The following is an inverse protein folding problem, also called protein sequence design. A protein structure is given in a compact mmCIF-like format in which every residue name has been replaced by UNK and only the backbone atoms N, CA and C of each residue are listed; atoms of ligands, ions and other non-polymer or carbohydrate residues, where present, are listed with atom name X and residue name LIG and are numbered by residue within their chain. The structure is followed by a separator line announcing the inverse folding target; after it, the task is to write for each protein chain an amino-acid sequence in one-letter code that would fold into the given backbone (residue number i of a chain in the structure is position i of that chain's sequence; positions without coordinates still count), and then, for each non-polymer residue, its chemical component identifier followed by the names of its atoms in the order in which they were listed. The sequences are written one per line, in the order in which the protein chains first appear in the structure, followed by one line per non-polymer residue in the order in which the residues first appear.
data_IF_847121075329
#
_entry.id   IF_847121075329
#
_cell.length_a   1.000
_cell.length_b   1.000
_cell.length_c   1.000
_cell.angle_alpha   90.00
_cell.angle_beta   90.00
_cell.angle_gamma   90.00
#
_symmetry.space_group_name_H-M   'P 1'
#
loop_
_entity.id
_entity.type
_entity.pdbx_description
1 polymer ?
#
# COMPACT_ATOMS: atom_id res chain seq x y z
N UNK A 1 -21.59 15.74 -5.96
CA UNK A 1 -21.54 14.47 -5.71
C UNK A 1 -21.21 14.74 -3.89
N UNK A 2 -22.02 13.51 -3.47
CA UNK A 2 -22.21 13.42 -2.13
C UNK A 2 -21.06 12.82 -1.63
N UNK A 3 -20.13 13.05 -0.39
CA UNK A 3 -18.82 12.71 0.38
C UNK A 3 -19.13 11.82 1.16
N UNK A 4 -19.97 11.00 1.13
CA UNK A 4 -20.69 9.68 2.50
C UNK A 4 -20.51 8.52 1.18
N UNK A 5 -20.61 8.98 -0.42
CA UNK A 5 -21.00 8.02 -1.42
C UNK A 5 -19.41 8.12 -2.08
N UNK A 6 -18.72 8.61 -1.31
CA UNK A 6 -16.97 8.62 -1.91
C UNK A 6 -16.30 7.73 -0.41
N UNK A 7 -16.47 7.59 0.36
CA UNK A 7 -16.32 7.27 1.76
C UNK A 7 -16.63 5.61 1.84
N UNK A 8 -17.83 5.19 1.22
CA UNK A 8 -18.15 3.80 0.88
C UNK A 8 -17.69 3.14 -0.28
N UNK A 9 -16.84 4.40 -0.65
CA UNK A 9 -16.12 3.61 -2.15
C UNK A 9 -14.17 2.83 -1.60
N UNK A 10 -13.84 3.51 -0.56
CA UNK A 10 -12.72 3.82 -0.02
C UNK A 10 -13.16 1.78 0.97
N UNK A 11 -13.84 1.52 1.14
CA UNK A 11 -14.07 0.21 1.71
C UNK A 11 -15.03 -0.23 0.94
N UNK A 12 -15.07 -0.84 -0.16
CA UNK A 12 -16.53 -1.76 -0.82
C UNK A 12 -16.94 -3.13 -0.26
N UNK A 13 -16.26 -3.63 1.02
CA UNK A 13 -16.50 -4.38 1.75
C UNK A 13 -17.38 -4.16 3.05
N UNK A 14 -18.08 -3.41 3.72
CA UNK A 14 -18.62 -3.22 4.71
C UNK A 14 -19.69 -2.85 4.60
N UNK A 15 -20.56 -4.12 4.27
CA UNK A 15 -22.07 -3.59 3.92
C UNK A 15 -22.57 -3.77 5.03
N UNK A 16 -22.51 -4.19 6.48
CA UNK A 16 -23.02 -3.87 7.54
C UNK A 16 -22.02 -3.32 8.64
N UNK A 17 -23.15 -3.07 9.62
CA UNK A 17 -22.47 -2.26 11.05
C UNK A 17 -22.20 -3.63 11.54
N UNK A 18 -22.07 -4.78 12.04
CA UNK A 18 -21.88 -5.73 12.74
C UNK A 18 -20.19 -6.64 11.99
N UNK A 19 -19.95 -6.27 10.66
CA UNK A 19 -18.92 -6.60 9.66
C UNK A 19 -17.84 -5.59 10.21
N UNK A 20 -17.98 -4.30 10.32
CA UNK A 20 -17.43 -2.99 10.85
C UNK A 20 -16.84 -3.49 12.28
N UNK A 21 -17.67 -3.82 13.38
CA UNK A 21 -17.06 -4.16 14.37
C UNK A 21 -16.79 -5.72 14.56
N UNK A 22 -16.54 -6.61 13.64
CA UNK A 22 -15.91 -7.79 14.20
C UNK A 22 -14.37 -7.44 13.62
N UNK A 23 -13.83 -6.64 12.54
CA UNK A 23 -12.72 -5.92 12.62
C UNK A 23 -11.98 -5.35 13.55
N UNK A 24 -13.20 -4.76 14.71
CA UNK A 24 -12.82 -3.75 16.10
C UNK A 24 -12.35 -4.82 16.76
N UNK A 25 -12.50 -6.18 17.03
CA UNK A 25 -11.84 -6.98 18.47
C UNK A 25 -10.84 -6.85 18.94
N UNK A 26 -9.98 -5.73 18.20
CA UNK A 26 -9.15 -4.93 18.97
C UNK A 26 -9.65 -3.75 20.37
N UNK A 27 -11.14 -4.23 20.51
CA UNK A 27 -11.54 -3.23 21.53
C UNK A 27 -10.68 -3.36 22.75
N UNK A 28 -9.86 -4.32 22.97
CA UNK A 28 -9.37 -4.54 24.34
C UNK A 28 -8.10 -4.19 23.88
N UNK A 29 -7.38 -3.80 23.33
CA UNK A 29 -5.97 -3.39 22.68
C UNK A 29 -6.08 -1.69 22.89
N UNK A 30 -7.61 -1.11 22.57
CA UNK A 30 -8.19 0.19 22.41
C UNK A 30 -8.34 0.81 24.10
N UNK A 31 -8.70 -0.34 24.99
CA UNK A 31 -9.14 -0.11 26.47
C UNK A 31 -7.87 0.59 27.18
N UNK A 32 -6.88 0.20 27.03
CA UNK A 32 -5.46 1.69 27.18
C UNK A 32 -5.33 2.40 26.39
N UNK A 33 -5.99 2.74 25.92
CA UNK A 33 -5.72 4.10 25.02
C UNK A 33 -6.71 5.03 25.39
N UNK A 34 -7.34 5.23 26.79
CA UNK A 34 -8.61 5.63 26.91
C UNK A 34 -9.19 6.27 27.28
N UNK A 35 -7.69 7.91 26.67
CA UNK A 35 -8.76 9.21 27.14
C UNK A 35 -8.47 10.18 25.63
N UNK A 36 -7.86 9.02 24.38
CA UNK A 36 -7.84 10.01 23.14
C UNK A 36 -9.85 9.50 22.31
N UNK A 37 -9.78 8.31 22.69
CA UNK A 37 -10.57 7.42 21.82
C UNK A 37 -12.41 7.67 22.05
N UNK A 38 -12.77 9.13 22.45
CA UNK A 38 -14.22 10.01 22.17
C UNK A 38 -14.63 10.16 21.06
N UNK A 39 -14.21 10.19 19.81
CA UNK A 39 -14.64 10.33 18.19
C UNK A 39 -14.21 10.34 16.96
N UNK A 40 -13.02 9.10 16.69
CA UNK A 40 -12.80 8.82 15.15
C UNK A 40 -13.24 6.96 15.20
N UNK A 41 -13.99 6.70 14.42
CA UNK A 41 -13.94 5.18 14.26
C UNK A 41 -13.55 5.09 12.26
N UNK A 42 -12.50 4.68 12.66
CA UNK A 42 -11.34 4.78 11.58
C UNK A 42 -11.40 3.60 10.57
N UNK A 43 -12.44 3.60 9.76
CA UNK A 43 -12.66 2.85 8.41
C UNK A 43 -13.28 4.02 7.08
N UNK A 44 -13.06 5.30 7.30
CA UNK A 44 -13.46 5.86 6.09
C UNK A 44 -13.09 7.80 6.58
N UNK A 45 -11.78 8.03 6.46
CA UNK A 45 -11.61 9.08 7.08
C UNK A 45 -12.99 10.28 6.53
N UNK A 46 -13.53 10.65 7.55
CA UNK A 46 -14.89 11.50 6.79
C UNK A 46 -13.75 13.00 6.29
N UNK A 47 -14.19 13.39 5.20
CA UNK A 47 -13.80 14.65 4.27
C UNK A 47 -13.99 15.67 5.39
N UNK A 48 -14.88 15.64 5.68
CA UNK A 48 -15.42 16.94 6.71
C UNK A 48 -14.51 17.08 8.06
N UNK A 49 -13.06 16.06 8.42
CA UNK A 49 -12.26 16.53 8.81
C UNK A 49 -10.82 17.16 8.51
N UNK A 50 -11.40 17.68 6.61
CA UNK A 50 -10.33 18.24 5.92
C UNK A 50 -10.04 19.61 6.02
N UNK A 51 -11.93 19.93 6.23
CA UNK A 51 -11.86 21.25 7.12
C UNK A 51 -11.40 21.95 8.12
N UNK A 52 -10.77 20.46 9.12
CA UNK A 52 -9.89 20.94 10.04
C UNK A 52 -8.69 21.36 10.06
N UNK A 53 -7.83 21.20 9.21
CA UNK A 53 -6.53 20.99 8.75
C UNK A 53 -5.75 22.33 9.63
N UNK A 54 -4.84 22.61 9.99
CA UNK A 54 -3.90 23.73 10.44
C UNK A 54 -3.30 23.93 9.54
N UNK A 55 -3.15 25.12 9.33
CA UNK A 55 -2.56 25.91 7.90
C UNK A 55 -1.04 25.49 8.16
N UNK A 56 -0.11 24.34 7.35
CA UNK A 56 1.02 24.11 7.45
C UNK A 56 1.63 25.23 7.08
N UNK A 57 3.12 25.55 7.08
CA UNK A 57 4.17 26.70 6.09
C UNK A 57 3.58 26.11 4.79
N UNK A 58 3.99 27.66 3.89
CA UNK A 58 4.01 27.27 2.67
C UNK A 58 4.89 26.45 2.09
N UNK A 59 6.10 26.49 2.45
CA UNK A 59 7.42 25.49 2.38
C UNK A 59 7.45 24.12 2.56
N UNK A 60 7.00 23.36 3.55
CA UNK A 60 6.57 22.05 3.79
C UNK A 60 5.52 21.52 3.14
N UNK A 61 4.10 22.87 2.72
CA UNK A 61 3.50 22.42 1.65
C UNK A 61 3.74 21.63 0.24
N UNK A 62 5.28 22.75 -0.38
CA UNK A 62 5.32 22.59 -1.51
C UNK A 62 5.95 21.14 -1.54
N UNK A 63 6.58 20.54 -0.45
CA UNK A 63 7.30 19.34 0.07
C UNK A 63 6.31 18.41 -0.02
N UNK A 64 5.15 18.50 0.52
CA UNK A 64 3.93 17.63 0.95
C UNK A 64 3.29 17.27 -0.25
N UNK A 65 2.88 18.18 -1.21
CA UNK A 65 2.61 18.11 -2.76
C UNK A 65 2.93 16.82 -3.38
N UNK A 66 4.77 17.47 -3.01
CA UNK A 66 5.82 16.09 -3.65
C UNK A 66 5.75 14.87 -3.58
N UNK A 67 5.46 14.83 -2.08
CA UNK A 67 5.42 13.38 -1.77
C UNK A 67 4.12 12.53 -1.64
N UNK A 68 3.04 13.49 -1.65
CA UNK A 68 1.69 12.85 -2.60
C UNK A 68 1.91 12.45 -3.85
N UNK A 69 2.54 13.27 -4.43
CA UNK A 69 2.25 13.24 -6.09
C UNK A 69 3.28 11.90 -6.64
N UNK A 70 4.09 11.77 -5.83
CA UNK A 70 5.40 10.59 -6.10
C UNK A 70 4.16 9.30 -5.52
N UNK A 71 3.50 9.56 -4.71
CA UNK A 71 2.78 8.11 -3.47
C UNK A 71 1.34 7.83 -5.15
N UNK A 72 0.72 9.06 -5.32
CA UNK A 72 -0.05 8.96 -6.85
C UNK A 72 0.33 8.25 -7.90
N UNK A 73 1.51 8.41 -8.42
CA UNK A 73 1.91 8.26 -9.84
C UNK A 73 2.41 6.55 -9.38
N UNK A 74 2.85 5.66 -7.64
CA UNK A 74 2.74 4.42 -7.55
C UNK A 74 1.12 3.56 -7.67
N UNK A 75 0.04 4.53 -7.29
CA UNK A 75 -1.34 4.29 -7.24
C UNK A 75 -1.85 4.31 -8.40
N UNK A 76 -1.56 4.98 -9.28
CA UNK A 76 -1.90 5.16 -10.70
C UNK A 76 -1.02 3.66 -12.06
N UNK A 77 0.20 3.77 -11.16
CA UNK A 77 0.51 2.35 -11.46
C UNK A 77 -0.37 1.13 -11.48
N UNK A 78 -0.22 0.77 -10.26
CA UNK A 78 -0.90 -0.64 -9.25
C UNK A 78 -2.70 -0.58 -10.24
N UNK A 79 -3.16 0.82 -9.58
CA UNK A 79 -5.03 0.61 -10.71
C UNK A 79 -4.45 0.17 -11.72
N UNK A 80 -4.03 1.10 -12.86
CA UNK A 80 -3.80 0.54 -14.21
C UNK A 80 -3.63 -0.91 -14.28
N UNK A 81 -2.54 -1.20 -13.94
CA UNK A 81 -1.93 -2.67 -13.97
C UNK A 81 -3.04 -3.65 -13.39
N UNK A 82 -4.04 -3.26 -12.07
CA UNK A 82 -5.24 -4.71 -12.16
C UNK A 82 -6.18 -4.46 -12.91
N UNK A 83 -6.24 -3.04 -13.78
CA UNK A 83 -7.74 -2.88 -14.99
C UNK A 83 -7.19 -3.96 -15.65
N UNK A 84 -6.41 -3.37 -16.21
CA UNK A 84 -5.50 -4.32 -17.16
C UNK A 84 -5.90 -5.71 -17.63
N UNK A 85 -5.30 -6.34 -16.34
CA UNK A 85 -5.32 -7.66 -15.55
C UNK A 85 -6.66 -8.27 -16.01
N UNK A 86 -8.07 -7.45 -15.24
CA UNK A 86 -9.39 -7.79 -15.30
C UNK A 86 -9.70 -7.94 -16.83
N UNK A 87 -9.34 -6.89 -17.29
CA UNK A 87 -9.85 -6.64 -18.72
C UNK A 87 -9.25 -7.63 -19.71
N UNK A 88 -8.02 -7.90 -19.66
CA UNK A 88 -7.00 -8.80 -20.01
C UNK A 88 -7.81 -10.70 -20.26
N UNK A 89 -8.70 -10.60 -19.01
CA UNK A 89 -8.79 -12.12 -19.04
C UNK A 89 -7.87 -13.22 -18.54
N UNK A 90 -6.93 -12.82 -18.42
CA UNK A 90 -5.79 -13.29 -17.57
C UNK A 90 -6.47 -14.26 -16.46
N UNK A 91 -7.43 -13.95 -15.22
CA UNK A 91 -7.54 -13.63 -13.90
C UNK A 91 -9.27 -14.53 -14.16
N UNK A 92 -8.91 -15.41 -13.76
CA UNK A 92 -10.40 -16.64 -13.74
C UNK A 92 -10.57 -16.91 -12.62
N UNK A 93 -11.86 -17.78 -12.49
CA UNK A 93 -12.55 -18.23 -11.55
C UNK A 93 -13.23 -17.35 -10.09
N UNK A 94 -12.39 -17.78 -9.16
CA UNK A 94 -12.61 -17.05 -7.89
C UNK A 94 -11.47 -15.95 -7.39
N UNK A 95 -10.71 -16.18 -8.33
CA UNK A 95 -9.84 -14.58 -8.11
C UNK A 95 -9.94 -13.64 -8.81
N UNK A 96 -11.15 -13.51 -9.83
CA UNK A 96 -11.81 -12.06 -10.17
C UNK A 96 -12.17 -11.50 -9.17
N UNK A 97 -13.05 -11.91 -7.80
CA UNK A 97 -12.86 -11.14 -6.84
C UNK A 97 -12.22 -10.47 -6.14
N UNK A 98 -10.96 -11.21 -5.63
CA UNK A 98 -10.07 -10.64 -5.16
C UNK A 98 -9.33 -9.08 -5.72
N UNK A 99 -8.96 -9.65 -6.99
CA UNK A 99 -7.99 -8.43 -7.99
C UNK A 99 -9.38 -7.43 -8.31
N UNK A 100 -10.55 -7.74 -8.20
CA UNK A 100 -11.53 -6.32 -8.54
C UNK A 100 -11.73 -5.61 -6.83
N UNK A 101 -11.45 -6.57 -5.85
CA UNK A 101 -11.21 -5.89 -5.03
C UNK A 101 -10.31 -4.70 -4.86
N UNK A 102 -9.06 -5.38 -5.23
CA UNK A 102 -7.98 -5.37 -4.92
C UNK A 102 -7.77 -3.20 -5.86
N UNK A 103 -8.17 -3.97 -7.52
CA UNK A 103 -8.19 -2.63 -8.34
C UNK A 103 -9.38 -1.47 -7.69
N UNK A 104 -10.35 -1.92 -6.77
CA UNK A 104 -11.07 -0.80 -6.43
C UNK A 104 -10.64 0.08 -5.46
N UNK A 105 -9.58 -0.82 -4.25
CA UNK A 105 -8.95 0.30 -3.59
C UNK A 105 -7.93 1.26 -4.07
N UNK A 106 -7.26 0.39 -5.26
CA UNK A 106 -6.36 1.58 -5.74
C UNK A 106 -7.03 2.52 -6.25
N UNK A 107 -8.28 2.65 -7.19
CA UNK A 107 -9.15 3.25 -7.69
C UNK A 107 -8.95 4.46 -6.08
N UNK A 108 -9.90 4.07 -5.09
CA UNK A 108 -9.95 4.77 -4.03
C UNK A 108 -8.61 5.76 -3.38
N UNK A 109 -7.75 4.74 -3.50
CA UNK A 109 -6.55 5.75 -3.19
C UNK A 109 -5.87 7.13 -4.08
N UNK A 110 -6.02 6.31 -5.54
CA UNK A 110 -5.89 7.63 -6.46
C UNK A 110 -6.81 9.10 -6.44
N UNK A 111 -8.05 8.50 -6.10
CA UNK A 111 -8.74 9.50 -6.19
C UNK A 111 -8.66 10.18 -4.65
N UNK A 112 -8.57 9.76 -3.65
CA UNK A 112 -7.91 10.47 -2.60
C UNK A 112 -6.70 11.30 -2.69
N UNK A 113 -5.98 10.65 -3.05
CA UNK A 113 -4.58 11.57 -3.61
C UNK A 113 -4.71 12.77 -4.09
N UNK A 114 -5.77 12.87 -5.33
CA UNK A 114 -5.92 13.69 -6.34
C UNK A 114 -7.14 15.06 -5.35
N UNK A 115 -7.86 14.58 -4.58
CA UNK A 115 -8.55 15.38 -3.82
C UNK A 115 -7.56 16.31 -2.86
N UNK A 116 -6.73 15.59 -1.63
CA UNK A 116 -6.25 15.91 -1.50
C UNK A 116 -4.97 16.81 -1.79
N UNK A 117 -4.40 16.80 -2.68
CA UNK A 117 -3.46 17.38 -3.05
C UNK A 117 -4.23 18.74 -4.18
N UNK A 118 -5.25 18.83 -4.75
CA UNK A 118 -6.22 19.47 -5.07
C UNK A 118 -7.15 20.43 -4.24
N UNK A 119 -7.65 20.00 -3.65
CA UNK A 119 -8.67 20.85 -3.10
C UNK A 119 -8.18 21.15 -1.06
N UNK A 120 -7.54 20.52 -0.62
CA UNK A 120 -7.15 20.78 0.27
C UNK A 120 -5.08 21.40 0.48
N UNK A 121 -4.67 20.94 -0.56
CA UNK A 121 -3.35 21.34 -0.24
C UNK A 121 -3.10 22.21 -1.87
N UNK A 122 -4.15 22.01 -2.04
CA UNK A 122 -4.06 23.68 -3.19
C UNK A 122 -2.81 23.40 -4.11
N UNK A 123 -2.39 22.24 -4.69
CA UNK A 123 -1.71 21.76 -5.48
C UNK A 123 -1.90 21.14 -6.98
N UNK A 124 -1.26 20.76 -7.86
CA UNK A 124 -1.99 19.85 -8.99
C UNK A 124 -1.79 18.24 -8.62
N UNK A 125 -2.77 17.69 -9.08
CA UNK A 125 -2.58 16.30 -9.22
C UNK A 125 -1.16 16.01 -10.33
N UNK A 126 -0.31 14.73 -10.60
CA UNK A 126 0.06 14.59 -11.46
C UNK A 126 -0.79 13.69 -12.19
N UNK A 127 -0.53 13.68 -13.40
CA UNK A 127 -1.66 13.21 -14.33
C UNK A 127 -1.20 11.54 -14.49
N UNK A 128 -2.15 10.52 -14.80
CA UNK A 128 -1.44 9.29 -14.99
C UNK A 128 -0.66 8.77 -15.76
N UNK A 129 0.34 8.42 -15.85
CA UNK A 129 1.38 7.77 -16.86
C UNK A 129 1.11 6.52 -17.87
N UNK A 130 2.00 6.67 -18.57
CA UNK A 130 1.73 5.80 -19.44
C UNK A 130 2.92 4.76 -19.10
N UNK A 131 2.03 3.42 -18.86
CA UNK A 131 2.62 2.15 -18.76
C UNK A 131 3.22 1.00 -19.58
N UNK A 132 4.40 0.31 -19.05
CA UNK A 132 4.45 -0.51 -20.35
C UNK A 132 4.72 -1.97 -19.25
N UNK A 133 3.51 -2.38 -18.96
CA UNK A 133 3.86 -3.54 -17.78
C UNK A 133 4.62 -4.99 -18.22
N UNK A 134 5.25 -4.99 -20.09
CA UNK A 134 5.96 -5.99 -20.13
C UNK A 134 7.32 -5.52 -19.87
N UNK A 135 8.04 -4.19 -19.41
CA UNK A 135 9.07 -4.24 -19.19
C UNK A 135 10.31 -4.41 -20.36
N UNK A 136 9.90 -3.99 -21.76
CA UNK A 136 10.13 -3.65 -22.61
C UNK A 136 10.39 -5.62 -23.00
N UNK A 137 9.04 -6.23 -23.08
CA UNK A 137 9.21 -7.48 -23.27
C UNK A 137 9.70 -8.94 -22.25
N UNK A 138 10.06 -8.63 -21.13
CA UNK A 138 10.27 -9.07 -20.25
C UNK A 138 9.49 -9.72 -19.64
N UNK A 139 8.63 -9.45 -19.33
CA UNK A 139 7.33 -9.71 -18.99
C UNK A 139 6.07 -10.18 -19.83
N UNK A 140 4.78 -10.92 -19.54
CA UNK A 140 3.80 -11.48 -19.72
C UNK A 140 2.36 -11.33 -19.11
N UNK A 141 2.50 -10.14 -17.79
CA UNK A 141 1.26 -10.90 -17.28
C UNK A 141 -0.11 -10.75 -17.43
N UNK A 142 -0.46 -10.08 -18.67
CA UNK A 142 -1.37 -10.17 -19.23
C UNK A 142 -2.55 -11.77 -20.09
N UNK A 143 -1.47 -11.95 -19.96
CA UNK A 143 -1.54 -13.57 -20.50
C UNK A 143 -0.92 -14.48 -20.36
N UNK A 144 -0.42 -14.26 -19.09
CA UNK A 144 0.43 -15.58 -18.09
C UNK A 144 -0.18 -15.01 -16.72
N UNK A 145 -0.68 -15.61 -16.33
CA UNK A 145 -1.19 -15.61 -14.68
C UNK A 145 -0.26 -16.03 -13.63
N UNK A 146 0.64 -16.81 -13.82
CA UNK A 146 1.82 -16.77 -12.57
C UNK A 146 2.50 -15.41 -12.83
N UNK A 147 2.57 -14.82 -13.45
CA UNK A 147 3.93 -14.02 -14.51
C UNK A 147 3.20 -12.86 -13.81
N UNK A 148 1.30 -12.51 -14.08
CA UNK A 148 0.31 -11.53 -13.67
C UNK A 148 0.16 -11.39 -11.79
N UNK A 149 0.74 -13.06 -11.23
CA UNK A 149 1.01 -13.11 -9.39
C UNK A 149 2.13 -12.18 -8.94
N UNK A 150 3.31 -12.72 -9.58
CA UNK A 150 4.56 -12.52 -9.21
C UNK A 150 4.60 -10.91 -9.43
N UNK A 151 4.30 -10.23 -10.90
CA UNK A 151 4.13 -8.72 -10.65
C UNK A 151 3.56 -7.92 -9.67
N UNK A 152 2.02 -8.56 -9.54
CA UNK A 152 1.01 -8.17 -8.31
C UNK A 152 2.33 -7.77 -6.76
N UNK A 153 2.41 -9.22 -6.72
CA UNK A 153 3.02 -8.96 -5.79
C UNK A 153 4.39 -8.23 -5.50
N UNK A 154 5.19 -7.77 -6.55
CA UNK A 154 6.40 -6.70 -6.18
C UNK A 154 6.04 -5.25 -6.38
N UNK A 155 4.61 -5.08 -7.01
CA UNK A 155 3.87 -3.82 -6.61
C UNK A 155 3.49 -3.83 -5.55
N UNK A 156 2.86 -3.98 -4.75
CA UNK A 156 2.41 -4.10 -3.81
C UNK A 156 3.08 -4.23 -2.55
N UNK A 157 4.29 -4.57 -2.88
CA UNK A 157 5.77 -4.83 -1.69
C UNK A 157 6.52 -3.32 -2.09
N UNK A 158 6.39 -3.08 -3.42
CA UNK A 158 7.35 -1.48 -3.34
C UNK A 158 6.11 -0.26 -2.94
N UNK A 159 4.84 -0.89 -2.88
CA UNK A 159 3.67 0.17 -2.58
C UNK A 159 3.83 0.29 -1.06
N UNK A 160 3.81 -0.93 -0.51
CA UNK A 160 3.99 -1.15 1.46
C UNK A 160 5.38 -0.35 2.04
N UNK A 161 5.92 -0.53 1.34
CA UNK A 161 8.10 0.14 1.70
C UNK A 161 8.03 1.46 1.34
N UNK A 162 7.50 2.23 0.18
CA UNK A 162 7.02 3.33 -0.49
C UNK A 162 6.46 4.36 0.45
N UNK A 163 5.34 3.81 0.99
CA UNK A 163 4.15 4.63 1.93
C UNK A 163 4.89 4.22 3.43
N UNK A 164 5.75 3.55 3.83
CA UNK A 164 6.74 3.47 5.03
C UNK A 164 7.27 4.28 4.97
N UNK A 165 8.38 4.36 4.12
CA UNK A 165 9.64 5.09 3.45
C UNK A 165 8.71 6.97 3.58
N UNK A 166 7.92 7.13 3.44
CA UNK A 166 7.70 8.30 2.71
C UNK A 166 6.45 8.96 5.13
N UNK A 167 6.67 8.00 5.59
CA UNK A 167 6.16 8.48 6.81
C UNK A 167 6.19 9.35 7.52
N UNK A 168 7.95 9.50 7.41
CA UNK A 168 8.56 11.08 8.55
C UNK A 168 8.30 12.20 7.86
N UNK A 169 8.51 11.94 6.16
CA UNK A 169 8.10 13.50 5.46
C UNK A 169 6.73 13.76 5.47
N UNK A 170 5.83 13.19 5.97
CA UNK A 170 4.53 13.42 6.58
C UNK A 170 3.84 13.51 7.69
N UNK A 171 5.03 13.51 8.56
CA UNK A 171 4.24 13.64 9.88
C UNK A 171 4.22 14.90 10.69
N UNK A 172 4.06 15.49 10.11
CA UNK A 172 4.18 17.24 10.37
C UNK A 172 2.65 17.27 10.35
N UNK A 173 1.95 16.35 9.40
CA UNK A 173 0.20 16.63 9.37
C UNK A 173 -0.52 15.27 10.00
N UNK A 174 -1.12 15.46 10.89
CA UNK A 174 -1.69 14.11 11.38
C UNK A 174 -2.75 13.55 10.28
N UNK A 175 -3.53 14.61 9.65
CA UNK A 175 -4.02 13.96 8.80
C UNK A 175 -3.75 13.19 7.36
N UNK A 176 -2.49 13.73 7.08
CA UNK A 176 -2.11 13.08 5.88
C UNK A 176 -1.22 11.86 5.85
N UNK A 177 -0.32 11.74 7.68
CA UNK A 177 0.09 10.87 7.82
C UNK A 177 -1.05 9.67 8.67
N UNK A 178 -2.22 9.65 8.84
CA UNK A 178 -2.91 9.03 9.43
C UNK A 178 -3.36 8.50 7.88
N UNK A 179 -3.47 9.52 6.81
CA UNK A 179 -4.11 8.67 5.66
C UNK A 179 -2.98 7.24 4.90
N UNK A 180 -1.71 8.24 4.97
CA UNK A 180 -0.57 7.67 4.22
C UNK A 180 -0.57 6.23 5.53
N UNK A 181 -0.74 6.38 6.54
CA UNK A 181 -0.37 5.15 7.31
C UNK A 181 -1.72 3.66 7.04
N UNK A 182 -3.28 4.50 6.60
CA UNK A 182 -4.04 3.72 6.73
C UNK A 182 -3.95 2.64 4.83
N UNK A 183 -3.13 3.45 3.90
CA UNK A 183 -3.29 2.79 3.04
C UNK A 183 -1.98 1.51 3.01
N UNK A 184 -0.93 2.19 3.28
CA UNK A 184 0.00 1.31 4.14
C UNK A 184 -0.27 0.05 4.27
N UNK A 185 -1.52 0.19 5.29
CA UNK A 185 -1.54 -1.15 6.04
C UNK A 185 -3.13 -2.11 5.07
N UNK A 186 -3.57 -0.97 3.89
CA UNK A 186 -3.88 -1.80 2.89
C UNK A 186 -3.21 -2.45 1.83
N UNK A 187 -2.16 -1.84 1.76
CA UNK A 187 -1.29 -2.36 0.73
C UNK A 187 -0.33 -3.75 0.88
N UNK A 188 -0.27 -3.39 2.73
CA UNK A 188 0.24 -5.22 3.28
C UNK A 188 -1.00 -5.97 3.08
N UNK A 189 -2.02 -5.76 3.07
CA UNK A 189 -2.94 -6.86 3.03
C UNK A 189 -2.99 -7.50 1.55
N UNK A 190 -3.03 -6.51 0.63
CA UNK A 190 -2.83 -6.93 -0.76
C UNK A 190 -1.96 -8.00 -0.85
N UNK A 191 -0.75 -7.34 -0.24
CA UNK A 191 0.61 -7.49 -0.58
C UNK A 191 1.01 -9.51 0.06
N UNK A 192 -0.13 -9.55 1.32
CA UNK A 192 -0.59 -10.74 1.99
C UNK A 192 -1.39 -11.80 1.10
N UNK A 193 -2.56 -11.37 1.03
CA UNK A 193 -3.22 -12.12 -0.19
C UNK A 193 -2.51 -12.66 -1.41
N UNK A 194 -2.14 -11.54 -2.22
CA UNK A 194 -1.04 -12.15 -3.05
C UNK A 194 -0.33 -13.31 -2.96
N UNK A 195 0.58 -13.15 -1.83
CA UNK A 195 1.75 -14.41 -1.68
C UNK A 195 1.00 -15.22 -1.10
N UNK A 196 -0.36 -15.44 -0.04
CA UNK A 196 -0.97 -16.24 0.13
C UNK A 196 -1.84 -17.24 -0.94
N UNK A 197 -2.32 -16.59 -2.17
CA UNK A 197 -2.93 -16.84 -3.33
C UNK A 197 -2.06 -17.91 -4.58
N UNK A 198 -0.32 -16.97 -4.32
CA UNK A 198 0.36 -17.84 -4.78
C UNK A 198 0.51 -19.48 -4.54
N UNK A 199 1.12 -19.39 -2.82
CA UNK A 199 1.22 -20.48 -2.19
C UNK A 199 0.30 -21.37 -2.46
N UNK A 200 -0.87 -20.79 -2.49
CA UNK A 200 -2.40 -21.90 -2.56
C UNK A 200 -2.42 -22.61 -4.02
N UNK A 201 -1.90 -21.40 -4.95
CA UNK A 201 -1.87 -22.00 -6.33
C UNK A 201 -0.59 -23.11 -6.85
N UNK A 202 0.28 -22.79 -5.49
CA UNK A 202 1.77 -24.02 -5.67
C UNK A 202 2.66 -23.25 -6.73
N UNK A 203 2.97 -22.02 -6.84
CA UNK A 203 3.88 -21.29 -7.28
C UNK A 203 4.67 -20.98 -6.44
N UNK A 204 4.64 -20.93 -5.26
CA UNK A 204 5.69 -20.35 -4.26
C UNK A 204 5.46 -21.36 -2.79
N UNK A 205 6.21 -21.36 -2.19
CA UNK A 205 6.11 -21.90 -0.89
C UNK A 205 6.69 -20.37 0.70
N UNK A 206 5.80 -19.57 0.48
CA UNK A 206 5.83 -18.51 1.14
C UNK A 206 4.96 -17.63 2.16
N UNK A 207 5.21 -17.44 3.56
CA UNK A 207 4.38 -16.71 4.24
C UNK A 207 3.39 -15.76 3.82
N UNK A 208 2.25 -15.42 4.27
CA UNK A 208 1.57 -13.95 4.08
C UNK A 208 2.46 -12.51 4.36
N UNK A 209 3.92 -12.55 3.95
CA UNK A 209 4.68 -11.59 5.10
C UNK A 209 6.14 -12.32 4.46
N UNK A 210 7.10 -11.13 4.45
CA UNK A 210 8.80 -10.80 3.95
C UNK A 210 9.45 -12.31 5.19
N UNK A 211 10.38 -12.51 4.71
CA UNK A 211 11.32 -13.46 5.55
C UNK A 211 12.42 -13.09 5.34
N UNK A 212 13.33 -12.48 5.55
CA UNK A 212 14.76 -12.21 5.74
C UNK A 212 15.50 -11.76 4.02
N UNK A 213 14.27 -10.60 3.63
CA UNK A 213 15.03 -10.53 2.22
C UNK A 213 14.61 -11.23 0.55
N UNK A 214 13.69 -12.56 1.47
CA UNK A 214 13.60 -13.60 0.12
C UNK A 214 12.82 -13.58 -0.46
N UNK A 215 12.61 -13.06 -2.20
CA UNK A 215 12.01 -12.97 -2.99
C UNK A 215 11.27 -14.41 -3.63
N UNK A 216 11.39 -15.42 -2.85
CA UNK A 216 10.54 -16.42 -2.92
C UNK A 216 11.02 -17.06 -4.10
N UNK A 217 10.56 -17.48 -4.99
CA UNK A 217 10.20 -17.82 -6.28
C UNK A 217 10.36 -16.72 -7.68
N UNK A 218 10.36 -15.68 -6.96
CA UNK A 218 10.04 -14.24 -7.74
C UNK A 218 11.18 -13.70 -8.92
N UNK A 219 10.88 -13.36 -9.96
CA UNK A 219 12.66 -13.02 -10.85
C UNK A 219 13.61 -12.63 -10.34
N UNK A 220 14.56 -12.62 -10.53
CA UNK A 220 15.49 -11.77 -9.47
C UNK A 220 15.76 -10.33 -9.93
N UNK A 221 15.18 -9.55 -11.32
CA UNK A 221 14.72 -8.42 -10.80
C UNK A 221 13.65 -7.94 -9.57
N UNK A 222 13.11 -8.52 -9.18
CA UNK A 222 12.82 -7.74 -7.85
C UNK A 222 13.14 -8.03 -6.86
N UNK A 223 14.14 -8.29 -6.90
CA UNK A 223 15.23 -8.72 -5.46
C UNK A 223 15.69 -7.15 -4.90
N UNK A 224 15.46 -5.81 -5.73
CA UNK A 224 15.82 -4.56 -4.91
C UNK A 224 14.47 -4.06 -4.15
N UNK A 225 13.10 -5.24 -4.24
CA UNK A 225 11.88 -4.78 -3.94
C UNK A 225 12.38 -5.15 -2.13
N UNK A 226 13.45 -5.87 -1.97
CA UNK A 226 13.67 -6.60 -0.86
C UNK A 226 14.36 -6.55 0.04
N UNK A 227 14.99 -5.34 -0.22
CA UNK A 227 16.52 -5.05 0.19
C UNK A 227 16.22 -4.36 0.86
N UNK A 228 17.21 -4.95 2.61
CA UNK A 228 16.86 -4.27 3.68
C UNK A 228 15.61 -5.04 4.82
N UNK A 229 15.19 -5.96 4.25
CA UNK A 229 14.21 -6.62 4.77
C UNK A 229 14.63 -7.90 5.77
N UNK A 230 16.20 -8.20 5.75
CA UNK A 230 16.48 -8.83 6.76
C UNK A 230 17.41 -8.24 8.06
N UNK A 231 17.07 -6.71 8.13
CA UNK A 231 17.37 -5.97 9.35
C UNK A 231 16.60 -6.78 10.65
N UNK A 232 17.55 -6.89 11.25
CA UNK A 232 17.94 -6.73 12.66
C UNK A 232 17.70 -5.85 13.74
N UNK A 233 18.34 -4.70 13.27
CA UNK A 233 18.69 -3.47 13.83
C UNK A 233 18.06 -2.14 14.00
N UNK A 234 17.05 -2.23 14.83
CA UNK A 234 16.27 -1.42 15.37
C UNK A 234 16.34 -0.07 16.45
N UNK A 235 16.34 1.03 16.19
CA UNK A 235 17.02 2.37 17.29
C UNK A 235 18.42 1.84 17.33
N UNK A 236 19.04 1.52 16.79
CA UNK A 236 20.37 1.68 17.10
C UNK A 236 20.99 0.25 17.70
N UNK A 237 20.42 -0.77 18.11
CA UNK A 237 19.90 -1.77 18.99
C UNK A 237 19.57 -3.44 18.30
N UNK A 238 20.23 -4.19 18.09
CA UNK A 238 20.09 -5.56 17.06
C UNK A 238 19.24 -6.05 18.66
N UNK A 239 17.50 -6.48 17.56
CA UNK A 239 16.76 -7.05 18.43
C UNK A 239 16.55 -8.59 19.04
N UNK A 240 17.69 -8.96 17.97
CA UNK A 240 18.09 -10.76 17.98
C UNK A 240 18.55 -10.52 19.37
N UNK A 241 19.39 -9.53 19.45
CA UNK A 241 20.50 -9.66 20.78
C UNK A 241 20.11 -9.40 21.88
N UNK A 242 18.63 -9.24 21.96
CA UNK A 242 18.22 -8.23 23.02
C UNK A 242 17.14 -9.36 23.82
N UNK A 243 16.66 -9.93 22.49
CA UNK A 243 15.13 -10.91 23.15
C UNK A 243 15.78 -12.20 22.64
N UNK A 244 14.79 -13.93 23.31
CA UNK A 244 14.49 -15.04 22.44
C UNK A 244 14.06 -14.94 21.26
N UNK A 245 13.74 -14.14 20.46
CA UNK A 245 13.21 -14.57 19.27
C UNK A 245 14.29 -14.70 18.15
N UNK A 246 13.51 -15.16 17.25
CA UNK A 246 14.80 -16.18 16.08
C UNK A 246 14.86 -14.57 15.11
N UNK A 247 16.10 -14.63 14.56
CA UNK A 247 16.19 -13.54 13.82
C UNK A 247 15.06 -13.72 12.33
N UNK A 248 14.83 -14.41 11.72
CA UNK A 248 13.41 -14.47 11.54
C UNK A 248 12.07 -14.18 11.67
N UNK A 249 12.14 -14.52 12.80
CA UNK A 249 10.83 -13.67 13.48
C UNK A 249 10.96 -12.29 13.84
N UNK A 250 12.07 -12.32 14.23
CA UNK A 250 12.41 -10.61 14.03
C UNK A 250 12.18 -9.95 12.67
N UNK A 251 12.84 -10.04 11.93
CA UNK A 251 12.56 -9.58 10.39
C UNK A 251 11.42 -9.71 10.16
N UNK A 252 10.40 -10.50 10.21
CA UNK A 252 9.04 -10.40 9.78
C UNK A 252 8.34 -9.70 10.29
N UNK A 253 8.97 -8.87 11.38
CA UNK A 253 7.35 -8.30 12.65
C UNK A 253 8.38 -6.69 11.68
N UNK A 254 8.85 -6.24 11.12
CA UNK A 254 9.03 -4.89 10.54
C UNK A 254 8.75 -4.90 8.52
N UNK A 255 8.23 -3.63 8.65
CA UNK A 255 8.62 -3.99 6.97
C UNK A 255 8.90 -2.53 6.91
N UNK A 256 10.53 -2.76 6.23
CA UNK A 256 11.82 -1.57 5.96
C UNK A 256 11.44 -1.08 4.93
N UNK A 257 11.40 0.77 5.19
CA UNK A 257 11.16 1.07 4.41
C UNK A 257 12.18 1.22 2.76
N UNK A 258 11.71 1.87 1.92
CA UNK A 258 12.29 2.05 0.48
C UNK A 258 12.40 3.87 0.46
N UNK A 259 13.63 4.31 0.21
CA UNK A 259 13.50 6.02 0.10
C UNK A 259 13.13 5.39 -1.79
N UNK A 260 12.84 7.14 -2.08
CA UNK A 260 11.84 7.59 -3.09
C UNK A 260 13.12 7.20 -4.30
N UNK A 261 13.78 7.42 -4.96
CA UNK A 261 15.01 7.08 -5.52
C UNK A 261 14.90 4.95 -5.62
N UNK A 262 14.88 4.67 -4.65
CA UNK A 262 15.16 3.15 -4.94
C UNK A 262 13.12 2.88 -5.39
N UNK A 263 12.85 2.74 -4.96
CA UNK A 263 10.87 3.44 -4.99
C UNK A 263 11.08 3.44 -7.02
N UNK A 264 11.06 4.59 -7.26
CA UNK A 264 11.10 5.20 -8.86
C UNK A 264 12.08 4.26 -9.70
N UNK A 265 12.99 3.66 -9.02
CA UNK A 265 13.69 3.00 -9.78
C UNK A 265 13.69 1.52 -9.91
N UNK A 266 12.72 1.09 -9.17
CA UNK A 266 11.78 -0.12 -9.50
C UNK A 266 10.83 0.54 -10.46
N UNK A 267 9.62 1.61 -9.91
CA UNK A 267 8.97 1.57 -11.00
C UNK A 267 8.64 2.18 -12.59
N UNK A 268 10.06 3.09 -11.91
CA UNK A 268 10.64 3.07 -13.78
C UNK A 268 10.55 2.32 -15.07
N UNK A 269 10.92 1.10 -14.27
CA UNK A 269 10.79 -0.21 -15.64
C UNK A 269 9.43 -0.06 -16.05
N UNK A 270 8.48 0.07 -15.75
CA UNK A 270 7.03 0.06 -16.18
C UNK A 270 6.24 1.27 -16.93
N UNK A 271 7.71 2.41 -17.21
CA UNK A 271 6.78 3.80 -17.90
C UNK A 271 7.35 3.52 -18.98
N UNK A 272 6.25 4.01 -19.68
CA UNK A 272 6.21 4.01 -21.63
C UNK A 272 6.79 5.04 -22.59
#
# INVERSE_FOLDING_TARGET
MNLIKLLDKMCPDTQSSEQKDMFFTRREAFRQFGDFGKKVALSAVPLSILTAIPRVAKADTESLIGVLNYALTLEHLEYRYYQLGLDSGVIEGGDLNIFTKIRDHELAHVLFLQEVISNVLGGSPVAEPEFDFTAGGNFSPFTDYPTFLALSQAFEDTGVRAYKGQAANVMESDVVLTAALSIHSVEARHASMVRRLRTKKGQDDIKGWITNASIGSLPAATQAIYAGEDNLTHGGVNVANLTSIDAAAVAEGWDEPLNMEEVLGIASLFLA
#
